data_IF_272462687822
#
_entry.id   IF_272462687822
#
_cell.length_a   1.000
_cell.length_b   1.000
_cell.length_c   1.000
_cell.angle_alpha   90.00
_cell.angle_beta   90.00
_cell.angle_gamma   90.00
#
_symmetry.space_group_name_H-M   'P 1'
#
loop_
_entity.id
_entity.type
_entity.pdbx_description
1 polymer ?
#
# COMPACT_ATOMS: atom_id res chain seq x y z
N UNK A 1 22.37 -26.04 15.45
CA UNK A 1 21.82 -26.29 16.44
C UNK A 1 22.19 -26.85 17.82
N UNK A 2 22.33 -27.75 17.15
CA UNK A 2 23.25 -29.20 18.40
C UNK A 2 24.50 -28.68 18.86
N UNK A 3 25.18 -28.04 18.33
CA UNK A 3 26.14 -27.63 18.72
C UNK A 3 26.52 -26.33 19.70
N UNK A 4 24.84 -25.87 19.89
CA UNK A 4 25.09 -24.70 20.91
C UNK A 4 24.09 -24.84 21.63
N UNK A 5 22.86 -26.03 21.44
CA UNK A 5 21.77 -26.46 22.46
C UNK A 5 21.65 -27.95 22.17
N UNK A 6 22.50 -28.48 23.07
CA UNK A 6 22.98 -29.82 23.26
C UNK A 6 21.95 -30.55 23.61
N UNK A 7 20.58 -30.21 24.54
CA UNK A 7 20.03 -30.85 25.14
C UNK A 7 18.45 -30.01 25.10
N UNK A 8 17.23 -30.73 25.18
CA UNK A 8 15.99 -30.02 24.85
C UNK A 8 15.22 -29.98 23.77
N UNK A 9 14.04 -29.76 22.79
CA UNK A 9 13.33 -29.95 22.05
C UNK A 9 13.92 -29.28 20.89
N UNK A 10 13.85 -30.18 19.66
CA UNK A 10 13.58 -29.53 18.67
C UNK A 10 12.41 -28.36 18.30
N UNK A 11 12.88 -26.68 17.90
CA UNK A 11 11.60 -26.35 17.36
C UNK A 11 11.98 -25.35 16.35
N UNK A 12 11.20 -25.03 15.30
CA UNK A 12 11.58 -24.44 14.43
C UNK A 12 10.36 -23.45 14.63
N UNK A 13 10.61 -22.32 14.80
CA UNK A 13 9.85 -21.39 15.42
C UNK A 13 9.03 -20.74 14.33
N UNK A 14 9.68 -20.53 12.86
CA UNK A 14 9.15 -19.86 11.78
C UNK A 14 9.33 -20.56 11.05
N UNK A 15 8.60 -21.77 10.65
CA UNK A 15 8.80 -22.66 9.38
C UNK A 15 7.78 -21.93 8.27
N UNK A 16 8.97 -21.08 7.30
CA UNK A 16 8.31 -20.51 6.06
C UNK A 16 7.77 -21.19 4.94
N UNK A 17 6.64 -21.64 4.85
CA UNK A 17 6.02 -22.38 3.85
C UNK A 17 5.55 -21.39 2.53
N UNK A 18 5.56 -20.68 2.69
CA UNK A 18 5.18 -18.99 1.50
C UNK A 18 6.03 -18.19 1.70
N UNK A 19 5.78 -16.81 1.14
CA UNK A 19 6.68 -15.82 1.14
C UNK A 19 5.69 -14.49 1.16
N UNK A 20 6.43 -13.52 2.00
CA UNK A 20 6.04 -11.92 1.89
C UNK A 20 5.82 -11.34 0.30
N UNK A 21 5.67 -10.66 -0.30
CA UNK A 21 5.30 -9.75 -1.29
C UNK A 21 5.55 -8.32 -2.26
N UNK A 22 6.39 -8.15 -2.70
CA UNK A 22 6.10 -6.74 -2.97
C UNK A 22 5.43 -5.86 -4.08
N UNK A 23 4.90 -4.62 -4.38
CA UNK A 23 4.98 -4.17 -5.46
C UNK A 23 6.23 -3.99 -6.71
N UNK A 24 6.14 -4.04 -7.65
CA UNK A 24 6.66 -4.83 -8.75
C UNK A 24 7.20 -5.76 -9.10
N UNK A 25 7.36 -6.32 -8.32
CA UNK A 25 7.52 -8.39 -8.29
C UNK A 25 6.48 -9.12 -7.96
N UNK A 26 6.98 -10.25 -8.84
CA UNK A 26 5.45 -11.52 -9.05
C UNK A 26 5.31 -11.53 -7.73
N UNK A 27 4.25 -11.90 -7.62
CA UNK A 27 3.63 -12.72 -6.47
C UNK A 27 4.31 -14.08 -6.10
N UNK A 28 4.93 -14.09 -5.30
CA UNK A 28 5.96 -15.68 -4.40
C UNK A 28 5.04 -16.63 -4.67
N UNK A 29 5.52 -18.10 -5.35
CA UNK A 29 4.80 -19.29 -5.19
C UNK A 29 6.17 -20.27 -4.29
N UNK A 30 5.66 -20.69 -3.48
CA UNK A 30 6.72 -21.71 -2.77
C UNK A 30 5.96 -23.19 -3.29
N UNK A 31 7.21 -23.71 -3.85
CA UNK A 31 6.89 -25.07 -4.33
C UNK A 31 6.69 -25.96 -2.98
N UNK A 32 4.95 -26.41 -2.97
CA UNK A 32 4.71 -27.36 -1.79
C UNK A 32 4.92 -28.79 -1.59
N UNK A 33 5.85 -29.47 -2.96
CA UNK A 33 6.35 -30.47 -2.61
C UNK A 33 7.85 -30.10 -2.02
N UNK A 34 8.92 -29.12 -1.57
CA UNK A 34 9.73 -28.44 -0.74
C UNK A 34 9.70 -27.90 0.42
N UNK A 35 8.16 -27.92 0.55
CA UNK A 35 7.54 -27.42 2.09
C UNK A 35 7.27 -28.86 2.64
N UNK A 36 6.77 -30.15 1.91
CA UNK A 36 6.66 -31.12 2.32
C UNK A 36 7.39 -32.30 2.90
N UNK A 37 8.59 -32.09 1.82
CA UNK A 37 9.74 -32.70 2.05
C UNK A 37 10.49 -32.08 3.26
N UNK A 38 10.90 -30.95 3.69
CA UNK A 38 11.54 -30.28 4.37
C UNK A 38 10.31 -30.54 5.80
N UNK A 39 9.48 -30.13 5.54
CA UNK A 39 8.66 -31.01 7.10
C UNK A 39 8.45 -32.57 7.31
N UNK A 40 8.15 -33.16 6.64
CA UNK A 40 8.99 -34.45 7.20
C UNK A 40 9.98 -34.89 7.48
N UNK A 41 11.04 -34.20 6.97
CA UNK A 41 12.50 -34.13 7.50
C UNK A 41 12.32 -33.95 8.96
N UNK A 42 11.87 -32.73 9.34
CA UNK A 42 11.77 -31.97 10.68
C UNK A 42 10.60 -32.81 11.41
N UNK A 43 9.74 -33.41 10.98
CA UNK A 43 9.10 -34.45 11.91
C UNK A 43 10.00 -35.60 12.15
N UNK A 44 10.75 -36.11 11.49
CA UNK A 44 11.49 -37.65 11.48
C UNK A 44 12.28 -37.24 12.89
N UNK A 45 12.72 -35.77 12.72
CA UNK A 45 13.68 -35.38 14.13
C UNK A 45 13.34 -34.99 15.66
N UNK A 46 11.66 -35.77 15.18
CA UNK A 46 10.60 -35.45 16.55
C UNK A 46 10.61 -33.90 16.75
N UNK A 47 10.72 -32.92 15.89
CA UNK A 47 10.72 -31.56 16.11
C UNK A 47 9.53 -30.72 15.81
N UNK A 48 9.07 -29.94 16.79
CA UNK A 48 8.07 -28.84 16.74
C UNK A 48 8.02 -27.93 15.46
N UNK A 49 6.86 -27.70 15.03
CA UNK A 49 7.14 -26.78 14.25
C UNK A 49 5.80 -25.60 14.05
N UNK A 50 6.40 -24.23 13.61
CA UNK A 50 5.64 -23.35 13.55
C UNK A 50 5.15 -22.75 12.31
N UNK A 51 4.22 -23.10 11.36
CA UNK A 51 3.84 -22.47 10.27
C UNK A 51 4.17 -20.85 10.40
N UNK A 52 4.97 -20.34 9.04
CA UNK A 52 4.63 -19.18 8.98
C UNK A 52 4.74 -18.93 7.13
N UNK A 53 3.04 -18.53 7.20
CA UNK A 53 2.33 -17.95 7.99
C UNK A 53 1.51 -19.13 7.46
N UNK A 54 0.56 -20.02 8.73
CA UNK A 54 -0.63 -20.48 8.77
C UNK A 54 -1.69 -19.90 7.58
N UNK A 55 -2.07 -19.08 8.11
CA UNK A 55 -2.66 -17.70 7.57
C UNK A 55 -2.38 -16.46 7.82
N UNK A 56 -2.28 -15.78 6.80
CA UNK A 56 -1.50 -14.18 6.74
C UNK A 56 -2.74 -13.49 6.50
N UNK A 57 -3.41 -13.27 6.02
CA UNK A 57 -4.65 -12.46 5.62
C UNK A 57 -4.47 -11.46 5.19
N UNK A 58 -4.48 -9.63 5.67
CA UNK A 58 -4.51 -8.78 5.09
C UNK A 58 -3.29 -7.31 6.01
N UNK A 59 -2.71 -6.92 5.34
CA UNK A 59 -2.22 -5.18 5.95
C UNK A 59 -2.83 -4.32 5.90
N UNK A 60 -4.31 -4.36 6.25
CA UNK A 60 -5.29 -2.94 6.27
C UNK A 60 -4.67 -2.05 6.25
N UNK A 61 -4.91 -0.67 5.99
CA UNK A 61 -4.94 0.64 5.71
C UNK A 61 -3.38 0.68 5.63
N UNK A 62 -2.71 1.60 6.42
CA UNK A 62 -1.04 1.51 6.20
C UNK A 62 -0.21 0.85 7.27
N UNK A 63 -0.52 -0.61 7.22
CA UNK A 63 -0.10 -1.33 8.06
C UNK A 63 1.47 -1.85 7.32
N UNK A 64 0.92 -1.91 6.43
CA UNK A 64 2.25 -2.90 4.99
C UNK A 64 3.74 -2.19 5.95
N UNK A 65 4.77 -3.29 5.82
CA UNK A 65 6.03 -2.56 5.70
C UNK A 65 6.70 -2.78 4.56
N UNK A 66 8.24 -2.58 4.85
CA UNK A 66 9.15 -2.41 3.53
C UNK A 66 10.07 -3.01 3.89
N UNK A 67 10.49 -3.50 2.92
CA UNK A 67 12.38 -4.10 2.70
C UNK A 67 13.53 -3.05 2.30
N UNK A 68 14.67 -3.57 2.30
CA UNK A 68 15.57 -2.81 1.38
C UNK A 68 16.48 -4.03 1.43
N UNK A 69 17.12 -4.27 0.21
CA UNK A 69 18.37 -5.30 -0.33
C UNK A 69 19.65 -5.03 0.37
N UNK A 70 20.42 -5.04 1.01
CA UNK A 70 21.60 -4.95 1.75
C UNK A 70 22.92 -4.88 0.69
N UNK A 71 22.82 -5.43 0.00
CA UNK A 71 24.37 -5.81 -1.00
C UNK A 71 24.37 -4.84 -2.13
N UNK A 72 23.68 -4.27 -2.27
CA UNK A 72 23.40 -3.27 -3.25
C UNK A 72 23.78 -1.40 -2.55
N UNK A 73 24.85 -0.98 -3.37
CA UNK A 73 25.30 0.52 -3.05
C UNK A 73 23.69 1.05 -3.46
N UNK A 74 23.14 1.12 -4.90
CA UNK A 74 21.66 1.81 -4.90
C UNK A 74 20.68 0.31 -4.58
N UNK A 75 20.64 -0.27 -3.78
CA UNK A 75 19.98 -1.19 -3.34
C UNK A 75 18.04 -0.22 -3.55
N UNK A 76 17.26 -1.17 -3.82
CA UNK A 76 15.91 -0.52 -4.07
C UNK A 76 15.03 -0.92 -2.76
N UNK A 77 14.51 0.26 -2.15
CA UNK A 77 12.95 0.36 -1.53
C UNK A 77 12.08 -0.52 -1.86
N UNK A 78 11.75 -1.39 -1.14
CA UNK A 78 10.90 -2.68 -1.66
C UNK A 78 9.24 -2.25 -0.90
N UNK A 79 8.40 -1.75 -0.87
CA UNK A 79 6.60 -1.87 0.01
C UNK A 79 6.63 -2.98 -0.47
N UNK A 80 5.86 -3.56 0.17
CA UNK A 80 4.93 -4.47 0.95
C UNK A 80 3.49 -4.39 0.42
N UNK A 81 3.07 -5.61 -0.08
CA UNK A 81 1.47 -5.39 -0.45
C UNK A 81 0.59 -5.32 0.36
N UNK A 82 -0.59 -4.68 0.01
CA UNK A 82 -1.90 -4.97 0.51
C UNK A 82 -2.22 -6.21 1.28
N UNK A 83 -2.05 -7.32 0.36
CA UNK A 83 -2.77 -8.89 0.61
C UNK A 83 -1.14 -9.46 1.21
N UNK A 84 -2.11 -10.09 2.48
CA UNK A 84 -0.49 -11.04 3.43
C UNK A 84 -1.24 -12.43 2.87
N UNK A 85 -1.57 -12.87 2.12
CA UNK A 85 -2.18 -14.02 1.62
C UNK A 85 -0.77 -14.78 1.92
N UNK A 86 0.79 -14.54 1.39
CA UNK A 86 1.51 -15.03 1.71
C UNK A 86 1.90 -16.42 1.03
N UNK A 87 1.38 -16.90 0.05
CA UNK A 87 1.06 -18.59 -0.90
C UNK A 87 0.75 -18.88 0.49
N UNK A 88 0.66 -18.82 1.81
CA UNK A 88 -0.07 -19.42 3.01
C UNK A 88 -0.96 -21.14 2.62
N UNK A 89 -0.84 -22.01 3.63
CA UNK A 89 -2.30 -23.51 3.82
C UNK A 89 -3.74 -22.51 3.80
N UNK A 90 -4.17 -21.05 4.32
CA UNK A 90 -4.95 -20.67 4.11
C UNK A 90 -5.08 -19.20 3.29
N UNK A 91 -5.72 -18.92 2.57
CA UNK A 91 -5.23 -17.74 1.39
C UNK A 91 -5.46 -16.65 2.25
N UNK A 92 -5.68 -15.70 1.58
CA UNK A 92 -6.06 -14.12 1.94
C UNK A 92 -7.75 -14.26 2.88
N UNK A 93 -8.49 -14.73 2.28
CA UNK A 93 -9.87 -14.60 2.93
C UNK A 93 -10.44 -15.88 3.95
N UNK A 94 -8.85 -17.05 4.18
CA UNK A 94 -9.37 -18.54 4.81
C UNK A 94 -9.53 -19.27 4.24
N UNK A 95 -9.50 -19.32 2.72
CA UNK A 95 -9.69 -20.46 2.49
C UNK A 95 -8.94 -21.64 2.73
N UNK A 96 -8.99 -22.78 2.03
CA UNK A 96 -8.28 -24.05 2.52
C UNK A 96 -7.12 -23.82 0.94
N UNK A 97 -6.06 -23.68 0.75
CA UNK A 97 -5.59 -23.99 -0.34
C UNK A 97 -5.01 -25.40 -0.36
N UNK A 98 -4.50 -26.24 -1.72
CA UNK A 98 -3.68 -27.42 -2.41
C UNK A 98 -2.87 -27.84 -0.76
N UNK A 99 -2.00 -26.50 -0.89
CA UNK A 99 -1.07 -26.78 0.19
C UNK A 99 -1.22 -26.83 1.29
N UNK A 100 -3.00 -26.81 2.14
CA UNK A 100 -3.70 -26.83 2.86
C UNK A 100 -3.67 -28.63 3.47
N UNK A 101 -4.39 -28.86 2.41
CA UNK A 101 -4.91 -29.89 2.07
C UNK A 101 -3.80 -31.08 2.40
N UNK A 102 -2.31 -30.74 1.16
CA UNK A 102 -1.48 -31.63 1.26
C UNK A 102 -0.37 -32.08 2.49
N UNK A 103 -0.42 -30.59 3.62
CA UNK A 103 -0.29 -30.31 4.49
C UNK A 103 -0.95 -31.65 5.59
N UNK A 104 -2.29 -31.39 5.66
CA UNK A 104 -2.88 -32.19 6.13
C UNK A 104 -2.66 -34.15 6.08
N UNK A 105 -2.53 -34.37 4.54
CA UNK A 105 -2.72 -35.58 4.21
C UNK A 105 -0.97 -36.38 4.62
N UNK A 106 -0.01 -35.27 5.38
CA UNK A 106 0.53 -35.73 5.65
C UNK A 106 1.13 -35.83 7.56
N UNK A 107 0.22 -35.06 7.71
CA UNK A 107 0.01 -35.32 9.26
C UNK A 107 -0.48 -36.16 9.51
N UNK A 108 -1.78 -36.78 8.25
CA UNK A 108 -2.44 -38.31 8.72
C UNK A 108 -1.49 -39.43 8.25
N UNK A 109 -0.51 -39.58 7.70
CA UNK A 109 0.48 -40.48 7.00
C UNK A 109 1.44 -40.43 8.08
N UNK A 110 1.46 -39.60 8.98
CA UNK A 110 2.86 -39.72 10.49
C UNK A 110 2.31 -39.89 11.34
N UNK A 111 1.00 -40.47 11.24
CA UNK A 111 0.72 -41.00 12.82
C UNK A 111 0.37 -39.98 13.87
N UNK A 112 0.11 -38.47 13.18
CA UNK A 112 0.10 -37.06 14.57
C UNK A 112 -1.22 -37.43 14.26
N UNK A 113 -2.50 -36.80 15.53
CA UNK A 113 -3.54 -36.90 15.91
C UNK A 113 -4.29 -35.62 15.18
N UNK A 114 -4.93 -36.36 13.94
CA UNK A 114 -5.71 -35.46 13.06
C UNK A 114 -7.31 -35.33 13.30
N UNK A 115 -7.59 -34.40 14.09
CA UNK A 115 -9.14 -34.44 14.05
C UNK A 115 -9.59 -34.22 13.00
N UNK A 116 -10.56 -34.92 12.37
CA UNK A 116 -11.46 -34.37 10.93
C UNK A 116 -12.89 -33.52 11.46
N UNK A 117 -13.32 -33.45 12.55
CA UNK A 117 -14.46 -32.99 13.61
C UNK A 117 -14.51 -31.34 13.57
N UNK A 118 -13.50 -30.71 12.80
CA UNK A 118 -13.08 -29.32 13.04
C UNK A 118 -11.94 -29.10 11.03
N UNK A 119 -12.63 -29.04 9.96
CA UNK A 119 -11.93 -28.58 8.86
C UNK A 119 -12.56 -26.77 8.58
N UNK A 120 -11.88 -25.98 8.19
CA UNK A 120 -11.98 -24.75 7.96
C UNK A 120 -13.10 -24.91 6.42
N UNK A 121 -14.24 -24.21 6.65
CA UNK A 121 -15.15 -24.08 5.29
C UNK A 121 -15.12 -22.85 4.45
N UNK A 122 -14.72 -22.39 3.52
CA UNK A 122 -14.66 -21.50 2.53
C UNK A 122 -16.03 -20.72 2.84
N UNK A 123 -15.76 -19.78 3.73
CA UNK A 123 -16.62 -18.44 3.43
C UNK A 123 -17.11 -18.51 1.74
N UNK A 124 -18.52 -18.45 1.91
CA UNK A 124 -19.27 -18.10 0.10
C UNK A 124 -18.30 -16.14 -0.38
N UNK A 125 -17.99 -15.65 -1.26
CA UNK A 125 -17.71 -14.87 -2.00
C UNK A 125 -19.06 -14.33 -2.42
N UNK A 126 -19.28 -12.98 -2.60
CA UNK A 126 -20.19 -12.06 -3.18
C UNK A 126 -19.47 -11.71 -4.35
N UNK A 127 -20.68 -11.80 -5.71
CA UNK A 127 -19.96 -10.73 -6.68
C UNK A 127 -21.19 -9.88 -6.78
N UNK A 128 -20.79 -8.68 -6.48
CA UNK A 128 -22.11 -7.22 -6.52
C UNK A 128 -22.10 -6.08 -7.61
N UNK A 129 -21.65 -6.69 -8.69
CA UNK A 129 -21.27 -6.28 -9.85
C UNK A 129 -20.21 -4.78 -10.05
N UNK A 130 -20.40 -4.09 -11.11
CA UNK A 130 -19.59 -2.85 -11.06
C UNK A 130 -20.25 -1.48 -10.64
N UNK A 131 -19.91 -0.87 -10.15
CA UNK A 131 -20.17 0.34 -9.46
C UNK A 131 -19.25 1.95 -10.70
N UNK A 132 -20.05 2.92 -10.47
CA UNK A 132 -19.38 4.40 -11.14
C UNK A 132 -19.09 4.96 -9.98
N UNK A 133 -18.09 5.45 -9.75
CA UNK A 133 -17.22 6.28 -9.06
C UNK A 133 -17.58 7.62 -9.27
N UNK A 134 -18.04 8.78 -8.37
CA UNK A 134 -18.15 10.22 -8.63
C UNK A 134 -16.74 10.90 -7.96
N UNK A 135 -16.30 11.80 -9.05
CA UNK A 135 -15.29 12.85 -8.11
C UNK A 135 -15.88 13.37 -7.13
N UNK A 136 -15.03 13.92 -5.66
CA UNK A 136 -15.34 14.75 -4.45
C UNK A 136 -14.93 15.65 -4.79
N UNK A 137 -13.64 15.79 -4.06
CA UNK A 137 -12.77 16.36 -3.86
C UNK A 137 -11.14 16.32 -3.81
N UNK A 138 -10.28 17.19 -4.55
CA UNK A 138 -8.69 17.33 -4.35
C UNK A 138 -7.78 17.72 -3.49
N UNK A 139 -6.80 16.89 -3.00
CA UNK A 139 -6.19 17.08 -1.96
C UNK A 139 -5.67 18.60 -2.17
N UNK A 140 -5.66 19.30 -2.58
CA UNK A 140 -5.74 20.79 -3.26
C UNK A 140 -6.79 21.87 -2.09
N UNK A 141 -7.97 20.99 -1.99
CA UNK A 141 -9.21 21.80 -1.59
C UNK A 141 -8.98 22.13 0.14
N UNK A 142 -8.84 23.20 0.57
CA UNK A 142 -9.04 23.25 2.15
C UNK A 142 -9.87 22.35 2.82
N UNK A 143 -10.78 21.88 2.26
CA UNK A 143 -11.64 20.89 2.64
C UNK A 143 -11.30 19.69 3.43
N UNK A 144 -9.61 18.90 2.78
CA UNK A 144 -9.17 18.17 3.07
C UNK A 144 -8.18 18.45 4.05
N UNK A 145 -7.74 19.56 4.49
CA UNK A 145 -6.98 19.65 5.63
C UNK A 145 -7.73 19.60 7.12
N UNK A 146 -7.37 18.33 7.07
CA UNK A 146 -7.52 17.92 8.66
C UNK A 146 -6.70 18.33 9.94
N UNK A 147 -5.60 18.39 9.74
CA UNK A 147 -4.55 19.10 10.53
C UNK A 147 -3.88 20.63 10.10
N UNK A 148 -4.13 21.48 10.93
CA UNK A 148 -3.51 23.09 10.73
C UNK A 148 -2.18 22.58 9.64
N UNK A 149 -1.87 23.34 8.96
CA UNK A 149 -0.86 23.39 8.32
C UNK A 149 0.38 23.88 8.72
N UNK A 150 1.72 23.38 9.13
CA UNK A 150 2.71 23.66 9.58
C UNK A 150 3.68 24.57 8.92
N UNK A 151 3.92 25.44 9.32
CA UNK A 151 5.08 26.58 8.30
C UNK A 151 6.65 26.82 9.28
N UNK A 152 7.46 26.59 8.24
CA UNK A 152 9.02 26.08 8.64
C UNK A 152 10.14 27.14 7.30
N UNK A 153 10.91 27.03 7.57
CA UNK A 153 11.77 27.48 6.70
C UNK A 153 12.42 26.84 5.68
N UNK A 154 12.49 25.27 6.41
CA UNK A 154 12.52 23.89 6.20
C UNK A 154 11.93 23.22 5.80
N UNK A 155 11.72 22.06 4.96
CA UNK A 155 11.22 20.98 5.22
C UNK A 155 11.01 20.18 6.47
N UNK A 156 10.11 19.52 6.97
CA UNK A 156 10.34 18.77 8.38
C UNK A 156 9.57 17.12 7.96
N UNK A 157 10.54 15.95 8.48
CA UNK A 157 9.54 14.70 8.47
C UNK A 157 8.40 14.38 9.20
N UNK A 158 7.94 13.55 8.63
CA UNK A 158 5.96 13.16 8.81
C UNK A 158 5.96 13.00 10.24
N UNK A 159 7.39 12.23 11.30
CA UNK A 159 7.49 12.46 13.08
C UNK A 159 7.39 13.46 13.47
N UNK A 160 8.00 14.77 12.78
CA UNK A 160 7.88 16.48 13.55
C UNK A 160 6.57 16.56 13.27
N UNK A 161 5.89 16.58 12.75
CA UNK A 161 4.72 16.71 11.93
C UNK A 161 3.75 16.08 13.44
N UNK A 162 3.90 15.05 13.91
CA UNK A 162 3.57 14.06 14.66
C UNK A 162 2.41 12.98 14.02
N UNK A 163 2.75 12.43 12.90
CA UNK A 163 1.97 12.16 11.85
C UNK A 163 2.69 10.73 11.52
N UNK A 164 2.18 9.55 11.54
CA UNK A 164 3.19 8.12 11.47
C UNK A 164 2.67 7.48 9.69
N UNK A 165 1.66 7.93 9.18
CA UNK A 165 1.49 7.22 7.97
C UNK A 165 0.90 8.40 6.59
N UNK A 166 0.03 7.67 5.64
CA UNK A 166 -0.24 8.76 4.99
C UNK A 166 0.55 9.40 3.99
N UNK A 167 -0.10 10.84 3.97
CA UNK A 167 0.64 11.61 2.82
C UNK A 167 1.08 13.12 3.64
N UNK A 168 1.90 13.61 3.21
CA UNK A 168 2.21 15.00 3.11
C UNK A 168 2.28 16.18 2.01
N UNK A 169 1.87 17.37 1.52
CA UNK A 169 1.61 18.15 0.91
C UNK A 169 2.80 19.46 0.88
N UNK A 170 4.37 19.23 0.61
CA UNK A 170 4.73 20.35 0.61
C UNK A 170 5.20 21.43 -0.04
N UNK A 171 4.38 22.55 -0.05
CA UNK A 171 4.21 23.76 -0.71
C UNK A 171 5.02 25.00 -0.24
N UNK A 172 5.93 25.61 -1.79
CA UNK A 172 6.43 27.25 -1.74
C UNK A 172 6.31 27.48 -2.87
N UNK A 173 6.28 28.86 -2.86
CA UNK A 173 6.90 29.34 -3.87
C UNK A 173 7.68 29.74 -4.79
N UNK A 174 7.83 29.75 -5.89
CA UNK A 174 8.78 29.92 -6.72
C UNK A 174 8.60 31.26 -7.61
N UNK A 175 9.86 31.88 -7.62
CA UNK A 175 10.00 33.51 -8.28
C UNK A 175 10.81 33.51 -9.20
N UNK A 176 10.63 34.71 -9.90
CA UNK A 176 12.01 35.25 -11.20
C UNK A 176 13.98 34.67 -10.58
N UNK A 177 13.54 34.94 -9.67
CA UNK A 177 15.33 34.66 -9.18
C UNK A 177 15.68 33.87 -8.56
N UNK A 178 15.14 32.79 -8.69
CA UNK A 178 15.58 31.64 -8.46
C UNK A 178 15.42 30.74 -10.02
N UNK A 179 15.32 31.36 -10.99
CA UNK A 179 15.66 30.39 -11.85
C UNK A 179 16.90 30.82 -12.69
N UNK A 180 17.58 32.17 -11.91
CA UNK A 180 18.72 32.55 -12.75
C UNK A 180 18.64 32.19 -14.19
N UNK A 181 17.30 33.42 -14.60
CA UNK A 181 17.47 33.03 -16.02
C UNK A 181 17.07 31.91 -17.26
N UNK A 182 17.61 31.02 -16.16
CA UNK A 182 17.70 29.14 -17.12
C UNK A 182 16.64 28.69 -17.07
N UNK A 183 15.66 28.03 -18.50
CA UNK A 183 14.51 27.61 -18.40
C UNK A 183 15.29 26.40 -19.47
N UNK A 184 15.00 24.57 -19.31
CA UNK A 184 14.57 24.57 -17.74
C UNK A 184 15.77 25.05 -16.71
N UNK A 185 14.92 24.42 -15.37
CA UNK A 185 16.12 24.81 -13.86
C UNK A 185 15.66 23.25 -13.34
N UNK A 186 16.97 22.61 -12.34
CA UNK A 186 17.00 21.63 -12.08
C UNK A 186 16.59 21.48 -10.91
N UNK A 187 15.34 20.83 -9.99
CA UNK A 187 14.77 20.33 -8.82
C UNK A 187 15.43 19.85 -8.51
N UNK A 188 16.26 19.62 -7.20
CA UNK A 188 17.06 18.52 -6.67
C UNK A 188 16.34 18.21 -5.10
N UNK A 189 15.65 17.03 -5.02
CA UNK A 189 15.62 16.74 -3.62
C UNK A 189 16.69 15.38 -3.07
N UNK A 190 17.50 15.41 -2.65
CA UNK A 190 18.33 15.20 -1.95
C UNK A 190 18.00 13.65 -1.45
N UNK A 191 16.83 13.78 -0.63
CA UNK A 191 16.31 12.68 0.29
C UNK A 191 14.59 12.64 0.11
N UNK A 192 14.22 11.39 -0.25
CA UNK A 192 12.42 11.45 -0.92
C UNK A 192 12.22 10.30 0.34
N UNK A 193 11.28 10.13 1.29
CA UNK A 193 10.90 9.03 1.49
C UNK A 193 9.24 8.83 1.53
N UNK A 194 8.77 8.36 0.68
CA UNK A 194 9.33 7.64 0.00
C UNK A 194 8.67 8.00 -1.43
N UNK A 195 7.53 8.32 -1.85
CA UNK A 195 7.85 8.56 -3.33
C UNK A 195 7.32 10.02 -3.28
N UNK A 196 7.65 11.24 -3.79
CA UNK A 196 7.62 12.31 -4.10
C UNK A 196 6.69 12.72 -5.69
N UNK A 197 5.20 12.69 -5.53
CA UNK A 197 4.97 13.35 -6.80
C UNK A 197 4.69 15.24 -6.83
N UNK A 198 5.44 15.48 -7.94
CA UNK A 198 5.58 16.85 -8.07
C UNK A 198 4.94 17.99 -9.03
N UNK A 199 4.54 19.06 -8.41
CA UNK A 199 3.27 19.95 -8.99
C UNK A 199 3.54 20.78 -9.22
N UNK A 200 3.64 21.49 -10.14
CA UNK A 200 3.30 23.48 -10.52
C UNK A 200 2.05 23.59 -10.75
N UNK A 201 1.69 24.49 -10.00
CA UNK A 201 0.06 25.12 -10.38
C UNK A 201 -0.71 23.99 -10.20
N UNK A 202 -0.65 22.90 -9.24
CA UNK A 202 -1.49 21.66 -9.55
C UNK A 202 -1.66 21.00 -10.82
N UNK A 203 -0.70 20.95 -11.79
CA UNK A 203 -0.46 20.39 -12.45
C UNK A 203 1.23 19.06 -12.07
N UNK A 204 0.32 17.60 -12.49
CA UNK A 204 1.96 16.91 -12.24
C UNK A 204 2.73 17.10 -12.91
N UNK A 205 3.79 17.02 -13.00
CA UNK A 205 5.02 17.47 -13.80
C UNK A 205 5.72 16.16 -13.88
N UNK A 206 6.71 15.93 -12.46
CA UNK A 206 6.78 14.45 -12.41
C UNK A 206 6.51 13.49 -11.38
N UNK A 207 7.09 11.97 -11.26
CA UNK A 207 7.08 11.64 -10.04
C UNK A 207 8.74 11.14 -9.51
N UNK A 208 9.01 10.79 -8.29
CA UNK A 208 10.21 10.74 -8.43
C UNK A 208 9.89 9.36 -7.15
N UNK A 209 10.08 8.51 -7.78
CA UNK A 209 10.58 7.33 -6.51
C UNK A 209 11.91 7.05 -5.83
N UNK A 210 11.66 6.82 -4.50
CA UNK A 210 12.98 6.54 -3.69
C UNK A 210 14.40 6.48 -4.13
N UNK A 211 13.58 5.24 -4.85
CA UNK A 211 15.08 5.00 -6.08
C UNK A 211 15.85 5.56 -6.86
N UNK A 212 14.87 6.78 -7.03
CA UNK A 212 15.80 7.72 -7.75
C UNK A 212 16.10 8.68 -7.09
N UNK A 213 16.16 9.09 -5.96
CA UNK A 213 16.28 10.41 -5.34
C UNK A 213 17.79 10.91 -5.62
N UNK A 214 17.53 12.48 -5.27
CA UNK A 214 18.57 12.92 -5.60
C UNK A 214 19.14 13.22 -7.29
N UNK A 215 18.30 12.38 -7.96
CA UNK A 215 18.11 12.51 -9.54
C UNK A 215 17.35 13.86 -9.91
N UNK A 216 17.97 14.78 -10.16
CA UNK A 216 17.74 16.29 -10.62
C UNK A 216 16.37 15.93 -11.51
N UNK A 217 15.48 17.03 -11.40
CA UNK A 217 14.45 17.07 -12.30
C UNK A 217 14.27 18.66 -13.03
N UNK A 218 14.28 18.27 -13.98
CA UNK A 218 14.15 19.69 -15.34
C UNK A 218 12.92 20.43 -15.08
N UNK A 219 12.53 21.36 -14.40
CA UNK A 219 11.20 22.13 -14.44
C UNK A 219 11.23 23.24 -15.53
N UNK A 220 9.96 23.36 -16.38
CA UNK A 220 10.11 24.66 -17.09
C UNK A 220 9.10 25.51 -15.81
N UNK A 221 9.21 26.41 -15.58
CA UNK A 221 8.71 27.63 -14.53
C UNK A 221 8.58 28.71 -15.70
N UNK A 222 7.26 28.80 -15.95
CA UNK A 222 6.76 30.09 -17.28
C UNK A 222 6.05 31.16 -16.60
N UNK A 223 6.12 31.21 -15.22
CA UNK A 223 5.43 32.10 -14.82
C UNK A 223 6.13 32.58 -13.70
N UNK A 224 5.88 34.30 -13.77
CA UNK A 224 6.73 35.10 -12.81
C UNK A 224 6.63 34.60 -11.73
N UNK A 225 5.58 33.79 -10.98
CA UNK A 225 5.23 33.60 -9.54
C UNK A 225 4.71 31.87 -10.07
N UNK A 226 5.04 31.20 -9.39
CA UNK A 226 4.49 29.89 -9.83
C UNK A 226 4.58 29.19 -8.29
N UNK A 227 3.45 27.96 -8.04
CA UNK A 227 3.20 27.31 -6.73
C UNK A 227 3.70 25.74 -6.97
N UNK A 228 4.90 25.75 -6.01
CA UNK A 228 5.52 24.20 -6.08
C UNK A 228 4.50 23.53 -5.11
N UNK A 229 4.12 22.13 -5.39
CA UNK A 229 3.75 21.31 -4.03
C UNK A 229 4.31 20.23 -4.64
N UNK A 230 4.42 19.19 -4.03
CA UNK A 230 5.53 18.36 -3.50
C UNK A 230 4.51 17.31 -2.70
N UNK A 231 3.73 16.60 -3.19
CA UNK A 231 3.54 15.07 -2.23
C UNK A 231 4.06 14.09 -2.07
N UNK A 232 4.17 13.93 -0.79
CA UNK A 232 4.91 12.84 -0.32
C UNK A 232 4.56 11.88 0.12
N UNK A 233 3.91 10.90 -0.07
CA UNK A 233 3.65 9.20 0.20
C UNK A 233 4.61 8.39 1.04
N UNK A 234 4.04 8.33 2.12
CA UNK A 234 4.95 7.40 3.08
C UNK A 234 4.37 6.02 2.74
N UNK A 235 5.45 4.97 2.17
CA UNK A 235 4.60 3.61 1.26
C UNK A 235 5.04 2.77 2.17
N UNK A 236 5.43 2.55 3.66
CA UNK A 236 5.67 1.56 4.76
C UNK A 236 7.09 1.81 5.14
N UNK A 237 7.31 1.70 6.27
CA UNK A 237 8.85 1.36 7.31
C UNK A 237 9.13 0.30 6.87
N UNK A 238 10.59 0.05 6.76
CA UNK A 238 11.59 -0.58 6.67
C UNK A 238 11.64 -1.88 7.94
N UNK A 239 10.79 -2.85 7.74
CA UNK A 239 10.27 -3.62 8.83
C UNK A 239 11.81 -5.32 9.37
N UNK A 240 12.90 -4.90 8.48
CA UNK A 240 14.11 -5.79 8.74
C UNK A 240 15.02 -5.21 8.17
N UNK A 241 16.18 -5.84 9.06
CA UNK A 241 18.18 -5.21 8.52
C UNK A 241 18.16 -4.25 8.52
N UNK A 242 19.67 -3.71 8.08
CA UNK A 242 20.06 -2.73 8.35
C UNK A 242 19.57 -1.26 8.61
N UNK A 243 18.66 -1.26 8.03
CA UNK A 243 17.96 0.09 7.37
C UNK A 243 16.44 0.51 8.17
N UNK A 244 16.44 0.21 9.69
CA UNK A 244 15.02 -0.02 10.05
C UNK A 244 14.73 1.63 10.89
N UNK A 245 16.03 2.37 10.67
CA UNK A 245 15.72 4.38 11.26
C UNK A 245 15.27 4.43 9.70
N UNK A 246 13.75 4.67 9.68
CA UNK A 246 13.35 4.80 8.10
C UNK A 246 12.28 6.09 7.81
N UNK A 247 12.67 7.39 9.02
CA UNK A 247 11.85 8.61 9.33
C UNK A 247 11.56 8.56 7.90
N UNK A 248 10.11 9.43 7.81
CA UNK A 248 9.23 9.88 6.10
C UNK A 248 9.25 11.22 5.78
N UNK A 249 9.16 11.44 4.56
CA UNK A 249 8.75 12.92 4.57
C UNK A 249 10.41 13.15 3.58
N UNK A 250 10.44 14.54 3.75
CA UNK A 250 11.20 15.37 3.08
C UNK A 250 12.21 15.67 4.46
N UNK A 251 13.52 15.70 5.01
CA UNK A 251 14.15 16.46 6.15
C UNK A 251 15.76 17.25 5.36
N UNK A 252 15.69 16.90 3.80
CA UNK A 252 16.94 17.95 3.29
C UNK A 252 16.58 18.91 2.79
N UNK A 253 17.20 20.01 2.35
CA UNK A 253 17.07 20.69 1.64
C UNK A 253 17.08 20.67 0.28
N UNK A 254 15.90 21.53 0.04
CA UNK A 254 15.59 21.08 -1.74
C UNK A 254 15.64 22.19 -2.17
N UNK A 255 16.38 22.23 -3.59
CA UNK A 255 17.15 23.27 -4.40
C UNK A 255 16.61 23.08 -5.77
N UNK A 256 16.37 24.18 -5.85
CA UNK A 256 16.03 24.58 -7.60
C UNK A 256 17.52 25.35 -8.09
N UNK A 257 18.06 24.42 -8.96
CA UNK A 257 19.60 25.22 -9.41
C UNK A 257 20.05 25.53 -7.98
N UNK A 258 20.81 26.89 -7.99
CA UNK A 258 21.76 26.94 -6.75
C UNK A 258 20.96 27.71 -5.64
N UNK A 259 19.93 27.73 -5.86
CA UNK A 259 18.60 27.91 -5.18
C UNK A 259 18.28 26.94 -3.91
N UNK A 260 18.17 27.51 -2.40
CA UNK A 260 17.93 26.45 -1.34
C UNK A 260 16.24 26.73 -1.14
N UNK A 261 15.29 26.38 -1.33
CA UNK A 261 13.77 26.73 -1.70
C UNK A 261 13.16 26.74 0.19
N UNK A 262 12.38 28.02 -0.04
CA UNK A 262 11.77 28.16 1.07
C UNK A 262 11.11 29.64 1.47
N UNK A 263 10.21 29.51 2.35
CA UNK A 263 9.92 29.09 3.14
C UNK A 263 8.66 27.88 2.64
N UNK A 264 8.29 26.95 3.31
CA UNK A 264 7.71 25.78 3.43
C UNK A 264 6.22 26.09 4.13
N UNK A 265 5.08 25.83 3.43
CA UNK A 265 4.10 25.04 4.17
C UNK A 265 3.49 23.70 4.21
N UNK A 266 3.58 22.94 5.25
CA UNK A 266 3.20 21.49 4.83
C UNK A 266 1.95 21.63 5.54
N UNK A 267 1.36 20.38 4.68
CA UNK A 267 -0.24 20.16 4.75
C UNK A 267 -0.15 18.40 5.26
N UNK A 268 -0.72 18.17 6.26
CA UNK A 268 -0.67 16.68 6.46
C UNK A 268 -1.98 16.00 6.52
N UNK A 269 -1.83 14.26 5.41
CA UNK A 269 -2.86 13.70 5.58
C UNK A 269 -2.83 12.71 5.80
N UNK A 270 -2.77 12.22 7.09
CA UNK A 270 -2.88 10.86 8.07
C UNK A 270 -3.81 9.66 7.04
N UNK A 271 -5.03 10.52 7.03
CA UNK A 271 -5.96 9.37 6.55
C UNK A 271 -6.61 8.43 7.50
N UNK A 272 -6.71 8.61 9.01
CA UNK A 272 -6.96 7.99 10.00
C UNK A 272 -8.54 7.77 9.94
N UNK A 273 -9.19 9.28 9.42
CA UNK A 273 -10.58 8.91 9.43
C UNK A 273 -11.27 10.04 8.34
N UNK A 274 -12.36 9.29 7.75
CA UNK A 274 -12.59 10.08 6.15
C UNK A 274 -13.89 9.78 6.76
N UNK A 275 -14.37 10.19 7.58
CA UNK A 275 -16.17 10.19 7.92
C UNK A 275 -16.41 11.84 7.55
N UNK A 276 -15.93 12.63 7.45
CA UNK A 276 -15.99 14.35 6.92
C UNK A 276 -16.01 14.26 5.51
N UNK A 277 -15.89 13.04 4.73
CA UNK A 277 -16.14 12.73 3.03
C UNK A 277 -17.77 12.58 2.65
N UNK A 278 -18.41 11.92 3.57
CA UNK A 278 -19.92 12.17 3.77
C UNK A 278 -20.88 13.47 3.71
N UNK A 279 -19.98 14.62 4.28
CA UNK A 279 -20.46 15.68 3.70
C UNK A 279 -20.01 16.64 2.40
N UNK A 280 -19.21 16.14 1.75
CA UNK A 280 -18.88 16.29 0.75
C UNK A 280 -20.03 16.48 -0.48
N UNK A 281 -20.42 17.22 -1.05
CA UNK A 281 -20.80 16.63 -2.53
C UNK A 281 -20.23 15.93 -3.63
N UNK A 282 -20.43 15.36 -4.42
CA UNK A 282 -20.12 14.64 -5.75
C UNK A 282 -20.17 16.01 -6.82
N UNK A 283 -19.04 16.04 -7.69
CA UNK A 283 -18.37 17.33 -8.42
C UNK A 283 -18.57 16.39 -9.87
N UNK A 284 -18.55 17.21 -10.60
CA UNK A 284 -18.29 17.14 -12.33
C UNK A 284 -16.76 16.34 -12.21
N UNK A 285 -15.79 17.09 -12.00
CA UNK A 285 -14.54 16.70 -11.78
C UNK A 285 -13.63 17.26 -10.85
N UNK A 286 -12.54 16.50 -10.49
CA UNK A 286 -11.84 16.52 -9.82
C UNK A 286 -10.41 16.74 -9.84
N UNK A 287 -9.12 17.71 -9.53
CA UNK A 287 -8.16 17.74 -10.17
C UNK A 287 -7.20 16.83 -9.28
N UNK A 288 -6.64 15.63 -9.85
CA UNK A 288 -5.58 14.57 -9.16
C UNK A 288 -4.71 14.95 -8.12
N UNK A 289 -4.52 14.56 -6.97
CA UNK A 289 -4.84 13.53 -6.20
C UNK A 289 -6.00 14.40 -5.76
N UNK A 290 -7.37 13.14 -5.83
CA UNK A 290 -8.50 13.14 -5.22
C UNK A 290 -9.21 12.16 -5.08
N UNK A 291 -10.04 12.55 -3.73
CA UNK A 291 -11.32 10.93 -3.46
C UNK A 291 -12.38 11.22 -4.56
N UNK A 292 -12.37 9.87 -4.84
CA UNK A 292 -13.76 9.27 -5.10
C UNK A 292 -14.73 8.88 -4.37
N UNK A 293 -16.25 8.82 -4.76
CA UNK A 293 -17.15 7.73 -3.84
C UNK A 293 -17.74 7.46 -4.83
N UNK A 294 -18.82 6.03 -4.48
CA UNK A 294 -19.67 5.02 -4.83
C UNK A 294 -20.79 5.23 -3.54
N UNK A 295 -21.94 4.53 -3.47
CA UNK A 295 -23.27 4.17 -2.84
C UNK A 295 -23.75 3.68 -3.19
N UNK A 296 -24.34 2.10 -2.92
CA UNK A 296 -25.13 1.01 -2.56
C UNK A 296 -25.80 0.19 -1.90
N UNK A 297 -26.78 -0.34 -1.95
CA UNK A 297 -27.44 -1.39 -1.35
C UNK A 297 -26.84 -2.71 -1.37
N UNK A 298 -26.84 -3.53 -0.27
CA UNK A 298 -26.51 -4.98 -0.47
C UNK A 298 -28.09 -5.60 -0.40
N UNK A 299 -27.82 -7.02 -0.40
CA UNK A 299 -28.64 -7.66 0.00
C UNK A 299 -28.59 -8.17 1.07
N UNK A 300 -29.48 -8.42 2.43
CA UNK A 300 -29.46 -9.46 3.62
C UNK A 300 -28.25 -10.35 3.87
N UNK A 301 -27.43 -10.52 4.41
CA UNK A 301 -26.23 -10.84 5.00
C UNK A 301 -25.11 -10.82 4.05
N UNK A 302 -24.38 -9.66 3.83
CA UNK A 302 -23.32 -9.57 3.10
C UNK A 302 -22.17 -10.51 3.29
N UNK A 303 -21.56 -11.29 2.17
CA UNK A 303 -20.50 -12.24 1.80
C UNK A 303 -19.46 -11.16 1.79
N UNK A 304 -18.62 -11.84 1.84
CA UNK A 304 -16.94 -11.41 1.44
C UNK A 304 -16.95 -11.22 -0.15
N UNK A 305 -16.28 -10.07 -0.28
CA UNK A 305 -15.85 -9.65 -1.55
C UNK A 305 -14.46 -9.08 -1.75
N UNK A 306 -14.24 -8.90 -3.36
CA UNK A 306 -13.01 -7.88 -3.50
C UNK A 306 -13.12 -7.05 -4.35
N UNK A 307 -12.55 -6.00 -4.07
CA UNK A 307 -12.65 -4.81 -4.79
C UNK A 307 -11.81 -4.73 -5.91
N UNK A 308 -12.51 -4.76 -7.16
CA UNK A 308 -11.25 -4.73 -8.32
C UNK A 308 -11.23 -3.06 -8.58
N UNK A 309 -10.36 -2.79 -8.84
CA UNK A 309 -9.89 -1.38 -8.78
C UNK A 309 -8.93 -1.47 -10.64
N UNK A 310 -8.83 -2.35 -11.41
CA UNK A 310 -8.21 -2.57 -12.87
C UNK A 310 -8.85 -1.43 -13.38
N UNK A 311 -7.77 -0.52 -14.15
CA UNK A 311 -8.12 0.58 -14.56
C UNK A 311 -7.75 2.10 -14.15
N UNK A 312 -7.95 1.92 -12.31
CA UNK A 312 -7.21 2.91 -11.88
C UNK A 312 -5.60 2.69 -11.71
N UNK A 313 -4.78 3.70 -11.42
CA UNK A 313 -3.66 3.56 -10.95
C UNK A 313 -3.11 3.64 -9.63
N UNK A 314 -3.10 4.13 -8.95
CA UNK A 314 -2.26 4.31 -7.06
C UNK A 314 -3.37 4.94 -6.33
N UNK A 315 -3.36 3.99 -5.24
CA UNK A 315 -4.31 4.71 -4.54
C UNK A 315 -4.38 3.99 -2.81
N UNK A 316 -5.47 4.65 -1.90
CA UNK A 316 -6.02 3.91 -0.64
C UNK A 316 -7.41 3.37 -1.11
N UNK A 317 -8.28 3.16 -0.71
CA UNK A 317 -9.86 2.32 -0.58
C UNK A 317 -10.06 2.46 0.70
N UNK A 318 -11.30 2.86 0.78
CA UNK A 318 -12.12 2.67 2.20
C UNK A 318 -13.25 2.65 1.62
N UNK A 319 -13.94 1.17 3.00
CA UNK A 319 -15.48 0.29 2.95
C UNK A 319 -15.88 1.03 4.11
N UNK A 320 -16.93 1.78 4.34
CA UNK A 320 -17.90 2.54 5.07
C UNK A 320 -16.87 3.08 6.15
N UNK A 321 -16.43 3.72 6.04
CA UNK A 321 -14.99 4.57 6.59
C UNK A 321 -13.70 3.55 6.71
N UNK A 322 -13.73 2.55 6.91
CA UNK A 322 -12.71 1.67 7.31
C UNK A 322 -12.04 1.64 5.73
N UNK A 323 -10.63 1.46 6.31
CA UNK A 323 -9.57 1.52 5.05
C UNK A 323 -9.04 0.60 5.14
N UNK A 324 -9.20 -0.29 3.65
CA UNK A 324 -8.79 -1.99 3.51
C UNK A 324 -7.44 -1.65 3.12
N UNK A 325 -6.58 -0.47 2.93
CA UNK A 325 -5.25 -0.35 2.37
C UNK A 325 -5.13 -0.31 1.01
N UNK A 326 -3.82 -0.24 0.02
CA UNK A 326 -3.33 0.39 -0.68
C UNK A 326 -3.52 -0.32 -2.16
N UNK A 327 -3.60 0.37 -3.16
CA UNK A 327 -3.97 -0.20 -4.90
C UNK A 327 -3.06 0.25 -4.94
N UNK A 328 -2.25 -0.67 -6.44
CA UNK A 328 -1.39 -0.26 -7.56
C UNK A 328 -1.33 -0.82 -8.50
N UNK A 329 -2.57 -1.03 -9.10
CA UNK A 329 -2.80 -2.05 -10.21
C UNK A 329 -1.62 -1.49 -11.27
N UNK A 330 -1.17 -0.12 -11.82
CA UNK A 330 -0.10 -0.43 -12.62
C UNK A 330 1.24 -0.63 -12.74
N UNK A 331 1.56 -0.86 -11.15
CA UNK A 331 2.92 -1.45 -10.71
C UNK A 331 2.34 -3.16 -10.68
N UNK A 332 1.22 -3.84 -9.98
CA UNK A 332 1.11 -4.71 -9.61
C UNK A 332 1.87 -5.56 -8.37
N UNK A 333 1.96 -7.04 -8.33
CA UNK A 333 0.71 -7.87 -8.90
C UNK A 333 -0.16 -7.62 -8.52
N UNK A 334 -1.22 -7.30 -6.72
CA UNK A 334 -2.15 -7.00 -7.07
C UNK A 334 -2.71 -6.02 -7.30
N UNK A 335 -3.99 -7.00 -8.04
CA UNK A 335 -4.82 -5.53 -8.06
C UNK A 335 -6.50 -5.60 -7.67
N UNK A 336 -6.79 -6.56 -6.81
CA UNK A 336 -8.05 -6.47 -5.89
C UNK A 336 -7.54 -6.69 -4.92
N UNK A 337 -8.81 -5.56 -3.60
CA UNK A 337 -8.48 -5.82 -2.05
C UNK A 337 -9.42 -6.09 -1.50
N UNK A 338 -9.16 -7.32 -1.05
CA UNK A 338 -10.27 -8.44 0.28
C UNK A 338 -11.14 -6.82 0.96
N UNK A 339 -12.28 -7.49 0.54
CA UNK A 339 -13.27 -6.26 1.51
C UNK A 339 -13.90 -7.82 2.24
N UNK A 340 -13.73 -8.22 3.98
CA UNK A 340 -14.82 -8.63 4.52
C UNK A 340 -16.31 -8.61 4.84
N UNK A 341 -16.84 -9.46 4.76
CA UNK A 341 -18.39 -9.31 4.99
C UNK A 341 -18.56 -8.31 6.50
N UNK A 342 -17.78 -8.10 7.13
CA UNK A 342 -17.69 -7.33 8.22
C UNK A 342 -17.65 -5.77 8.30
N UNK A 343 -17.27 -5.72 7.18
CA UNK A 343 -16.73 -3.96 6.63
C UNK A 343 -18.28 -4.03 5.82
N UNK A 344 -18.84 -4.93 5.38
CA UNK A 344 -20.38 -4.64 4.49
C UNK A 344 -21.49 -4.21 5.25
N UNK A 345 -22.89 -3.55 5.43
CA UNK A 345 -23.64 -3.28 5.29
C UNK A 345 -25.17 -3.91 4.50
N UNK A 346 -25.91 -4.83 5.58
CA UNK A 346 -27.01 -5.71 5.87
C UNK A 346 -27.79 -4.16 4.76
N UNK A 347 -28.69 -5.16 3.73
CA UNK A 347 -29.88 -4.03 3.34
C UNK A 347 -31.37 -3.91 4.93
N UNK A 348 -31.57 -2.78 5.16
CA UNK A 348 -31.59 -1.97 3.82
C UNK A 348 -29.95 -1.13 4.09
N UNK A 349 -29.32 -0.82 5.11
CA UNK A 349 -28.42 -0.27 4.96
C UNK A 349 -27.40 0.34 3.49
N UNK A 350 -26.86 1.29 3.75
CA UNK A 350 -26.28 2.10 2.48
C UNK A 350 -24.95 1.92 3.41
N UNK A 351 -23.89 1.01 1.86
CA UNK A 351 -22.65 1.46 1.56
C UNK A 351 -22.13 2.17 0.72
N UNK A 352 -20.91 2.69 1.52
CA UNK A 352 -19.97 3.63 0.94
C UNK A 352 -18.83 3.00 0.71
N UNK A 353 -18.20 2.84 -0.77
CA UNK A 353 -17.00 2.93 -0.96
C UNK A 353 -16.43 4.54 -0.99
N UNK A 354 -14.97 4.57 -0.57
CA UNK A 354 -14.33 6.06 -1.29
C UNK A 354 -13.10 5.58 -1.74
N UNK A 355 -12.61 6.05 -2.57
CA UNK A 355 -10.79 6.08 -2.92
C UNK A 355 -10.37 7.64 -3.33
N UNK A 356 -8.92 7.58 -2.48
CA UNK A 356 -8.51 8.61 -3.38
C UNK A 356 -7.34 8.01 -4.13
N UNK A 357 -7.25 8.51 -5.19
CA UNK A 357 -6.78 8.28 -6.56
C UNK A 357 -5.55 9.00 -6.65
N UNK A 358 -4.31 9.07 -6.98
CA UNK A 358 -2.86 10.01 -7.31
C UNK A 358 -2.37 9.99 -8.59
N UNK A 359 -2.62 9.24 -9.25
CA UNK A 359 -1.88 9.62 -10.40
C UNK A 359 -3.05 9.42 -12.14
N UNK A 360 -3.65 8.75 -12.19
CA UNK A 360 -4.61 8.75 -13.36
C UNK A 360 -5.87 7.71 -13.39
N UNK A 361 -7.17 7.86 -13.83
CA UNK A 361 -8.41 7.33 -13.40
C UNK A 361 -9.16 6.97 -14.83
N UNK A 362 -9.58 5.91 -14.89
CA UNK A 362 -10.45 5.66 -15.83
C UNK A 362 -11.21 5.91 -16.56
N UNK A 363 -11.60 6.10 -17.69
CA UNK A 363 -12.65 7.29 -18.62
C UNK A 363 -13.96 6.86 -18.18
N UNK A 364 -14.03 5.58 -17.43
CA UNK A 364 -15.54 5.17 -16.97
C UNK A 364 -15.81 5.43 -15.30
N UNK A 365 -14.95 5.41 -15.14
CA UNK A 365 -14.72 5.79 -13.41
C UNK A 365 -15.22 4.64 -12.68
N UNK A 366 -15.33 3.76 -13.34
CA UNK A 366 -15.72 1.78 -12.64
C UNK A 366 -14.54 1.45 -11.96
N UNK A 367 -15.75 0.63 -10.64
CA UNK A 367 -14.95 -0.10 -9.89
C UNK A 367 -16.13 -1.52 -9.72
N UNK A 368 -15.16 -2.39 -9.44
CA UNK A 368 -16.14 -3.86 -9.41
C UNK A 368 -15.78 -4.55 -8.26
N UNK A 369 -17.04 -4.81 -7.47
CA UNK A 369 -17.36 -6.34 -6.30
C UNK A 369 -17.18 -7.04 -6.58
N UNK A 370 -16.30 -8.66 -6.60
CA UNK A 370 -15.57 -9.86 -7.40
C UNK A 370 -16.33 -10.69 -6.37
N UNK A 371 -16.09 -11.75 -6.66
CA UNK A 371 -16.46 -13.22 -5.80
C UNK A 371 -14.75 -13.68 -5.84
N UNK A 372 -13.78 -13.26 -6.61
CA UNK A 372 -12.81 -13.88 -6.73
C UNK A 372 -10.94 -12.74 -6.42
N UNK A 373 -10.23 -13.07 -5.87
CA UNK A 373 -9.09 -12.03 -5.58
C UNK A 373 -8.27 -12.62 -7.23
N UNK A 374 -7.50 -11.32 -7.71
CA UNK A 374 -6.37 -11.06 -8.20
C UNK A 374 -5.38 -10.27 -7.88
N UNK A 375 -4.19 -11.62 -7.87
CA UNK A 375 -3.50 -11.33 -6.91
C UNK A 375 -1.94 -11.30 -7.59
N UNK A 376 -2.41 -11.63 -9.41
CA UNK A 376 -1.28 -11.85 -10.39
C UNK A 376 -1.75 -10.89 -11.79
N UNK A 377 -1.97 -10.19 -11.39
CA UNK A 377 -2.01 -8.89 -12.28
C UNK A 377 -0.29 -8.32 -13.27
N UNK A 378 -0.31 -7.79 -13.98
CA UNK A 378 0.48 -7.17 -14.64
C UNK A 378 1.82 -6.83 -13.69
N UNK A 379 3.08 -6.41 -13.86
CA UNK A 379 4.07 -6.18 -13.38
C UNK A 379 5.31 -4.77 -14.39
N UNK A 380 4.92 -3.95 -13.16
CA UNK A 380 5.91 -3.16 -14.53
C UNK A 380 7.01 -2.20 -13.65
N UNK A 381 7.91 -2.20 -14.15
CA UNK A 381 9.58 -2.21 -13.78
C UNK A 381 10.31 -0.85 -13.53
N UNK A 382 9.21 0.13 -14.14
CA UNK A 382 9.41 1.20 -14.32
C UNK A 382 10.18 2.54 -13.04
#
# INVERSE_FOLDING_TARGET
MRATQKRGPLVNSEYYVGWLSHWREPSPIVNSYDVLETMKNMLALNASINFYMFHGGTNFGFTSGANKYEKLKNSDYLPQLTSYDYDSPLNEAGDPTEKYFKIKKLLEETNFAVSNEISPVPAPKGNYGTFTMMPLVSLFEKATQRIKPIESDVPLGFEIMGINTGFVMYETILTNEQKDNKVPVNLTISTIRDQATIFLDQVQVNIIPRKYENIPVSLNINSTVQKLSILIENQGRINYGSFMEDRKGIFEPVTLGNYVLGPWKMIPHPLNETSWLSTIEPQKYAVLPAFYKTQFTLPDNPLDTYLDVSGWKKGVAFVNGINVGRYWPSAGPQMTLYVPATFLISSPGLNTIVMLELEEVPKNLSISLTDKPNLFGPINIL
#
